data_IF_176800552105
#
_entry.id   IF_176800552105
#
_cell.length_a   1.000
_cell.length_b   1.000
_cell.length_c   1.000
_cell.angle_alpha   90.00
_cell.angle_beta   90.00
_cell.angle_gamma   90.00
#
_symmetry.space_group_name_H-M   'P 1'
#
loop_
_entity.id
_entity.type
_entity.pdbx_description
1 polymer ?
#
# COMPACT_ATOMS: atom_id res chain seq x y z
N UNK A 1 15.46 9.98 4.06
CA UNK A 1 15.98 8.70 4.19
C UNK A 1 14.23 8.57 3.91
N UNK A 2 14.19 7.16 2.36
CA UNK A 2 12.76 7.55 1.82
C UNK A 2 11.77 6.61 2.26
N UNK A 3 10.63 7.93 3.14
CA UNK A 3 9.53 7.50 3.41
C UNK A 3 8.15 7.63 2.34
N UNK A 4 8.69 7.57 0.76
CA UNK A 4 7.80 8.34 -0.29
C UNK A 4 7.20 6.95 -0.78
N UNK A 5 7.91 5.68 -0.55
CA UNK A 5 7.04 4.68 -0.91
C UNK A 5 5.58 4.18 -0.18
N UNK A 6 5.72 4.25 0.96
CA UNK A 6 4.67 4.31 1.78
C UNK A 6 3.55 4.81 1.94
N UNK A 7 3.44 6.18 1.57
CA UNK A 7 2.93 6.91 1.19
C UNK A 7 2.02 6.79 -0.16
N UNK A 8 2.65 6.88 -1.27
CA UNK A 8 2.13 6.51 -2.21
C UNK A 8 1.02 5.03 -2.41
N UNK A 9 1.74 4.08 -1.58
CA UNK A 9 1.33 2.77 -1.31
C UNK A 9 -0.08 2.77 -0.87
N UNK A 10 0.07 3.79 0.17
CA UNK A 10 -1.58 4.16 1.18
C UNK A 10 -2.45 5.04 0.20
N UNK A 11 -1.95 6.08 -0.54
CA UNK A 11 -2.65 6.46 -1.69
C UNK A 11 -2.91 6.12 -2.53
N UNK A 12 -2.52 5.23 -3.53
CA UNK A 12 -2.49 4.46 -4.09
C UNK A 12 -3.93 3.38 -4.01
N UNK A 13 -3.86 2.47 -2.28
CA UNK A 13 -5.11 1.85 -1.65
C UNK A 13 -6.49 3.11 -1.36
N UNK A 14 -6.04 4.11 -1.08
CA UNK A 14 -7.33 5.06 -1.13
C UNK A 14 -7.89 5.44 -2.62
N UNK A 15 -6.95 5.46 -3.87
CA UNK A 15 -7.67 5.87 -4.41
C UNK A 15 -8.27 4.69 -5.09
N UNK A 16 -7.88 3.42 -5.29
CA UNK A 16 -8.35 2.47 -5.60
C UNK A 16 -10.01 2.11 -4.82
N UNK A 17 -10.21 2.62 -3.50
CA UNK A 17 -11.35 1.96 -2.77
C UNK A 17 -12.44 3.26 -3.20
N UNK A 18 -11.82 4.62 -3.34
CA UNK A 18 -12.75 5.87 -3.62
C UNK A 18 -13.06 5.55 -4.68
N UNK A 19 -12.51 4.79 -6.18
CA UNK A 19 -12.66 5.04 -7.54
C UNK A 19 -13.57 3.38 -7.20
N UNK A 20 -13.91 2.13 -6.44
CA UNK A 20 -14.67 1.29 -6.06
C UNK A 20 -16.40 1.77 -5.74
N UNK A 21 -15.86 2.08 -4.43
CA UNK A 21 -17.30 3.21 -4.01
C UNK A 21 -17.53 3.98 -5.13
N UNK A 22 -17.52 5.35 -5.61
CA UNK A 22 -17.65 5.51 -6.79
C UNK A 22 -18.17 4.72 -7.89
N UNK A 23 -17.81 4.11 -8.41
CA UNK A 23 -18.32 3.41 -9.57
C UNK A 23 -19.35 2.30 -8.84
N UNK A 24 -19.41 1.58 -7.92
CA UNK A 24 -20.37 1.12 -7.05
C UNK A 24 -21.99 2.20 -6.63
N UNK A 25 -21.77 2.97 -6.26
CA UNK A 25 -22.68 4.28 -6.39
C UNK A 25 -23.14 4.97 -7.44
N UNK A 26 -22.39 4.96 -8.27
CA UNK A 26 -22.87 5.37 -10.03
C UNK A 26 -23.50 4.11 -10.56
N UNK A 27 -22.76 2.69 -10.30
CA UNK A 27 -23.89 1.74 -11.17
C UNK A 27 -25.21 1.44 -10.48
N UNK A 28 -25.60 1.22 -8.82
CA UNK A 28 -26.65 1.70 -8.21
C UNK A 28 -27.59 2.85 -8.18
N UNK A 29 -27.26 3.92 -9.02
CA UNK A 29 -28.32 4.92 -9.08
C UNK A 29 -28.38 4.99 -10.60
N UNK A 30 -28.04 4.29 -11.25
CA UNK A 30 -27.97 4.30 -12.92
C UNK A 30 -29.02 3.00 -12.70
N UNK A 31 -28.99 1.94 -12.02
CA UNK A 31 -30.06 0.79 -11.91
C UNK A 31 -31.59 1.06 -12.60
N UNK A 32 -32.02 0.52 -12.89
CA UNK A 32 -33.35 1.06 -14.51
C UNK A 32 -34.33 -0.04 -12.83
N UNK A 33 -35.24 1.14 -12.92
CA UNK A 33 -36.00 0.28 -11.92
C UNK A 33 -37.48 0.10 -13.08
N UNK A 34 -37.52 0.50 -14.14
CA UNK A 34 -38.67 -0.06 -15.39
C UNK A 34 -37.72 -0.13 -16.67
N UNK A 35 -38.12 -1.69 -17.21
CA UNK A 35 -37.71 -2.50 -18.43
C UNK A 35 -37.51 -1.82 -19.60
N UNK A 36 -37.95 -0.74 -19.90
CA UNK A 36 -37.94 0.30 -21.18
C UNK A 36 -36.11 0.29 -20.92
N UNK A 37 -35.62 0.88 -19.97
CA UNK A 37 -34.16 1.29 -20.03
C UNK A 37 -33.04 0.09 -19.86
N UNK A 38 -32.78 -0.94 -20.37
CA UNK A 38 -32.37 -2.03 -20.09
C UNK A 38 -31.07 -2.34 -20.39
N UNK A 39 -30.84 -0.59 -21.69
CA UNK A 39 -29.28 -0.57 -21.70
C UNK A 39 -28.84 0.06 -20.65
N UNK A 40 -29.46 1.17 -19.33
CA UNK A 40 -28.67 1.33 -18.65
C UNK A 40 -28.09 0.25 -17.56
N UNK A 41 -29.40 -0.79 -17.31
CA UNK A 41 -29.08 -2.07 -16.56
C UNK A 41 -27.62 -2.84 -16.89
N UNK A 42 -27.54 -2.56 -18.19
CA UNK A 42 -25.82 -3.19 -18.85
C UNK A 42 -25.08 -2.39 -18.54
N UNK A 43 -24.98 -1.36 -18.47
CA UNK A 43 -24.04 -0.28 -18.08
C UNK A 43 -23.70 -0.19 -17.03
N UNK A 44 -24.51 -0.24 -16.03
CA UNK A 44 -24.50 -0.33 -14.26
C UNK A 44 -23.51 -1.72 -14.16
N UNK A 45 -23.96 -2.94 -14.70
CA UNK A 45 -23.31 -4.19 -14.56
C UNK A 45 -22.36 -3.78 -14.64
N UNK A 46 -21.49 -3.38 -15.86
CA UNK A 46 -20.08 -2.92 -16.23
C UNK A 46 -19.64 -2.07 -14.90
N UNK A 47 -20.09 -1.25 -14.56
CA UNK A 47 -19.83 -0.17 -13.48
C UNK A 47 -19.39 -1.16 -12.23
N UNK A 48 -20.15 -1.39 -12.22
CA UNK A 48 -20.40 -2.92 -10.98
C UNK A 48 -18.97 -3.73 -10.91
N UNK A 49 -19.09 -4.42 -12.59
CA UNK A 49 -17.60 -5.22 -12.50
C UNK A 49 -16.60 -4.37 -12.20
N UNK A 50 -16.39 -3.30 -12.83
CA UNK A 50 -15.19 -2.41 -12.62
C UNK A 50 -15.22 -2.05 -10.75
N UNK A 51 -16.36 -1.88 -10.03
CA UNK A 51 -15.76 -1.81 -8.90
C UNK A 51 -15.12 -2.70 -8.18
N UNK A 52 -15.66 -3.87 -8.40
CA UNK A 52 -15.06 -4.89 -7.79
C UNK A 52 -13.77 -5.54 -8.38
N UNK A 53 -13.26 -5.35 -9.60
CA UNK A 53 -11.92 -5.25 -9.93
C UNK A 53 -10.99 -4.21 -9.33
N UNK A 54 -11.38 -2.86 -9.24
CA UNK A 54 -10.97 -1.65 -8.20
C UNK A 54 -10.76 -2.16 -6.47
N UNK A 55 -11.97 -3.13 -6.25
CA UNK A 55 -11.54 -3.64 -5.36
C UNK A 55 -11.00 -4.72 -4.58
N UNK A 56 -10.46 -5.63 -5.75
CA UNK A 56 -9.99 -6.63 -5.58
C UNK A 56 -8.20 -5.75 -5.65
N UNK A 57 -7.97 -4.86 -6.88
CA UNK A 57 -7.04 -4.57 -6.77
C UNK A 57 -6.58 -3.79 -5.35
N UNK A 58 -6.85 -3.07 -4.87
CA UNK A 58 -7.11 -2.72 -3.44
C UNK A 58 -6.56 -3.36 -2.13
N UNK A 59 -7.04 -4.79 -2.02
CA UNK A 59 -6.94 -5.67 -1.76
C UNK A 59 -5.45 -6.86 -1.95
N UNK A 60 -5.16 -6.64 -3.67
CA UNK A 60 -3.90 -7.26 -3.71
C UNK A 60 -2.16 -5.63 -3.22
N UNK A 61 -2.68 -4.75 -3.32
CA UNK A 61 -1.91 -4.06 -2.88
C UNK A 61 -1.80 -3.59 -1.49
N UNK A 62 -3.16 -3.95 -0.73
CA UNK A 62 -2.77 -4.26 0.68
C UNK A 62 -1.77 -5.55 1.37
N UNK A 63 -2.43 -6.00 0.69
CA UNK A 63 -1.36 -8.07 0.87
C UNK A 63 0.11 -7.84 0.52
N UNK A 64 0.32 -7.12 -0.71
CA UNK A 64 1.86 -6.55 -1.30
C UNK A 64 2.08 -5.99 -0.43
N UNK A 65 1.58 -4.72 0.51
CA UNK A 65 2.18 -3.89 1.16
C UNK A 65 2.65 -4.79 2.86
N UNK A 66 1.79 -4.97 3.00
CA UNK A 66 1.58 -6.52 4.46
C UNK A 66 2.67 -7.36 4.14
N UNK A 67 2.99 -8.05 3.67
CA UNK A 67 4.37 -8.95 3.00
C UNK A 67 5.68 -8.14 2.84
N UNK A 68 5.69 -7.47 2.16
CA UNK A 68 6.95 -6.25 2.49
C UNK A 68 7.04 -5.60 3.71
N UNK A 69 6.05 -5.31 4.24
CA UNK A 69 6.37 -5.39 6.30
C UNK A 69 6.68 -6.58 6.95
N UNK A 70 6.03 -7.42 6.66
CA UNK A 70 6.32 -8.47 7.45
C UNK A 70 8.05 -9.38 7.29
N UNK A 71 8.30 -9.16 6.01
CA UNK A 71 9.43 -9.80 5.24
C UNK A 71 10.58 -8.40 5.62
N UNK A 72 10.51 -7.39 6.56
CA UNK A 72 11.56 -6.17 6.71
C UNK A 72 11.39 -6.78 8.56
N UNK A 73 10.33 -6.53 8.84
CA UNK A 73 10.31 -7.59 10.62
C UNK A 73 11.37 -8.41 10.40
N UNK A 74 10.80 -9.49 10.07
CA UNK A 74 11.67 -10.66 9.78
C UNK A 74 13.07 -9.98 9.80
N UNK A 75 13.33 -9.63 8.74
CA UNK A 75 14.92 -9.04 8.77
C UNK A 75 15.64 -8.38 9.69
N UNK A 76 14.83 -7.24 10.22
CA UNK A 76 15.25 -6.85 11.12
C UNK A 76 15.31 -7.63 13.12
N UNK A 77 14.48 -8.71 12.75
CA UNK A 77 14.41 -9.25 13.67
C UNK A 77 15.78 -10.38 13.64
N UNK A 78 15.95 -11.12 12.93
CA UNK A 78 17.14 -11.71 12.31
C UNK A 78 18.19 -10.99 12.75
N UNK A 79 18.83 -9.24 12.20
CA UNK A 79 19.98 -8.79 12.39
C UNK A 79 20.37 -7.89 13.30
N UNK A 80 19.36 -8.39 14.69
CA UNK A 80 19.63 -7.80 16.13
C UNK A 80 19.34 -6.08 15.48
N UNK A 81 18.88 -5.52 16.71
CA UNK A 81 19.36 -3.54 17.20
C UNK A 81 20.32 -3.55 16.09
N UNK A 82 20.61 -2.37 14.82
CA UNK A 82 22.52 -2.18 14.53
C UNK A 82 23.18 -1.95 15.66
N UNK A 83 23.69 -3.04 16.00
CA UNK A 83 24.79 -2.11 17.33
C UNK A 83 25.30 -0.87 16.14
N UNK A 84 25.08 0.06 16.76
CA UNK A 84 25.32 1.48 16.60
C UNK A 84 26.61 1.42 16.94
N UNK A 85 27.38 0.82 15.90
CA UNK A 85 29.31 1.51 15.96
C UNK A 85 29.03 2.73 16.34
N UNK A 86 28.90 3.03 17.81
CA UNK A 86 29.43 4.12 18.59
C UNK A 86 31.24 3.94 17.33
N UNK A 87 31.17 4.68 16.21
CA UNK A 87 32.17 5.55 15.41
C UNK A 87 33.65 5.85 16.44
N UNK A 88 34.08 4.47 16.49
CA UNK A 88 35.24 4.88 17.50
C UNK A 88 36.27 6.31 17.46
N UNK A 89 35.55 7.08 18.55
CA UNK A 89 36.21 8.43 18.23
C UNK A 89 38.14 8.36 18.17
N UNK A 90 38.50 9.61 17.80
CA UNK A 90 40.07 9.42 17.71
C UNK A 90 40.72 9.29 19.16
N UNK A 91 39.83 9.79 20.43
CA UNK A 91 40.11 9.76 21.43
C UNK A 91 40.22 7.71 21.95
N UNK A 92 39.77 7.57 21.29
CA UNK A 92 39.33 5.34 21.48
C UNK A 92 40.53 4.69 20.82
N UNK A 93 40.88 5.61 19.47
CA UNK A 93 42.16 5.05 18.92
C UNK A 93 43.36 5.48 19.37
N UNK A 94 43.68 6.62 19.99
CA UNK A 94 44.42 6.86 20.47
C UNK A 94 44.87 6.54 22.07
N UNK A 95 43.75 6.06 22.54
CA UNK A 95 43.87 5.13 23.95
C UNK A 95 43.95 3.45 23.79
N UNK A 96 43.90 2.66 22.44
CA UNK A 96 44.19 1.41 22.00
C UNK A 96 45.69 1.56 20.98
N UNK A 97 46.07 2.53 21.18
CA UNK A 97 47.47 2.86 20.95
C UNK A 97 47.36 2.94 18.93
N UNK A 98 46.45 3.17 18.33
CA UNK A 98 46.36 2.99 17.06
C UNK A 98 46.67 3.55 16.17
N UNK A 99 47.14 5.20 16.47
CA UNK A 99 47.59 6.43 15.91
C UNK A 99 47.64 7.34 16.99
N UNK A 100 49.46 7.75 16.79
CA UNK A 100 49.78 9.23 17.59
C UNK A 100 49.56 10.30 17.81
#
# INVERSE_FOLDING_TARGET
>A
MPNDTGVRDIAAVNLNLFGAALLAWTAWRIWPAEGEWWGMGLISIVLGAGALGSLVRAVRLILASWQRRKALAEFAAQGGAPKSAQLATEADLRRAGMIQ
#
